data_IF_602621208998
#
_entry.id   IF_602621208998
#
_cell.length_a   1.000
_cell.length_b   1.000
_cell.length_c   1.000
_cell.angle_alpha   90.00
_cell.angle_beta   90.00
_cell.angle_gamma   90.00
#
_symmetry.space_group_name_H-M   'P 1'
#
loop_
_entity.id
_entity.type
_entity.pdbx_description
1 polymer ?
#
# COMPACT_ATOMS: atom_id res chain seq x y z
N UNK A 1 17.83 18.00 -13.00
CA UNK A 1 17.60 16.56 -12.61
C UNK A 1 18.50 15.36 -13.98
N UNK A 2 19.67 15.26 -13.89
CA UNK A 2 20.35 14.74 -15.11
C UNK A 2 20.50 13.69 -15.12
N UNK A 3 19.96 12.98 -13.67
CA UNK A 3 20.45 11.55 -13.51
C UNK A 3 18.92 11.02 -13.30
N UNK A 4 17.67 11.72 -13.67
CA UNK A 4 16.86 11.18 -13.12
C UNK A 4 16.45 10.90 -11.91
N UNK A 5 17.04 11.06 -10.73
CA UNK A 5 16.71 10.40 -9.44
C UNK A 5 15.39 10.96 -8.87
N UNK A 6 15.40 12.04 -8.81
CA UNK A 6 13.98 12.71 -8.53
C UNK A 6 12.72 11.75 -9.58
N UNK A 7 12.86 11.32 -10.47
CA UNK A 7 11.82 10.60 -10.97
C UNK A 7 11.62 9.22 -10.76
N UNK A 8 12.82 8.61 -10.39
CA UNK A 8 12.63 7.69 -9.50
C UNK A 8 11.67 7.40 -8.25
N UNK A 9 11.42 8.35 -7.53
CA UNK A 9 10.67 8.41 -6.28
C UNK A 9 8.91 8.72 -7.12
N UNK A 10 8.86 8.91 -8.22
CA UNK A 10 7.24 9.09 -9.13
C UNK A 10 6.80 10.62 -8.65
N UNK A 11 5.75 10.94 -8.70
CA UNK A 11 4.87 11.88 -8.61
C UNK A 11 5.09 12.73 -7.43
N UNK A 12 5.78 12.05 -6.28
CA UNK A 12 5.47 12.60 -4.85
C UNK A 12 7.10 13.98 -4.51
N UNK A 13 8.11 13.71 -5.01
CA UNK A 13 8.61 15.05 -4.79
C UNK A 13 8.74 16.32 -6.00
N UNK A 14 7.97 16.01 -7.28
CA UNK A 14 7.40 16.81 -7.64
C UNK A 14 6.23 17.61 -6.96
N UNK A 15 5.42 16.99 -6.26
CA UNK A 15 4.25 17.17 -5.71
C UNK A 15 4.63 18.55 -4.27
N UNK A 16 5.54 17.92 -3.91
CA UNK A 16 6.17 18.41 -2.70
C UNK A 16 6.78 19.70 -2.90
N UNK A 17 7.41 19.88 -4.06
CA UNK A 17 8.23 21.10 -4.45
C UNK A 17 7.22 22.26 -5.31
N UNK A 18 6.08 21.40 -5.67
CA UNK A 18 4.81 22.29 -6.37
C UNK A 18 4.34 23.02 -4.96
N UNK A 19 4.06 22.56 -4.20
CA UNK A 19 3.52 22.89 -2.65
C UNK A 19 4.16 23.16 -1.77
N UNK A 20 5.36 23.68 -2.27
CA UNK A 20 6.70 23.96 -0.74
C UNK A 20 5.75 25.03 0.06
N UNK A 21 6.09 24.93 1.41
CA UNK A 21 5.70 25.37 2.61
C UNK A 21 3.47 25.63 2.89
N UNK A 22 3.41 25.08 1.60
CA UNK A 22 1.83 24.94 1.47
C UNK A 22 1.03 23.52 1.74
N UNK A 23 1.94 22.74 1.98
CA UNK A 23 1.46 21.26 2.86
C UNK A 23 0.88 20.96 4.28
N UNK A 24 0.12 20.49 4.85
CA UNK A 24 0.07 20.11 6.17
C UNK A 24 0.02 18.85 6.46
N UNK A 25 0.87 18.33 7.23
CA UNK A 25 0.91 16.54 8.00
C UNK A 25 -0.08 16.38 8.13
N UNK A 26 -0.86 14.94 7.44
CA UNK A 26 -2.18 14.34 8.18
C UNK A 26 -2.01 13.41 9.17
N UNK A 27 -2.29 13.22 10.30
CA UNK A 27 -2.41 12.17 11.61
C UNK A 27 -2.04 10.92 10.84
N UNK A 28 -1.08 10.19 11.24
CA UNK A 28 -1.18 9.14 10.83
C UNK A 28 -2.46 8.03 11.08
N UNK A 29 -3.07 7.92 11.86
CA UNK A 29 -4.92 7.05 11.53
C UNK A 29 -5.04 7.58 10.46
N UNK A 30 -4.99 8.68 9.91
CA UNK A 30 -5.83 9.42 8.38
C UNK A 30 -5.25 7.65 7.33
N UNK A 31 -3.90 7.47 7.19
CA UNK A 31 -3.36 6.56 6.16
C UNK A 31 -2.13 5.92 7.17
N UNK A 32 -2.27 4.28 6.81
CA UNK A 32 -1.00 3.81 7.08
C UNK A 32 -0.25 2.85 6.19
N UNK A 33 0.69 3.42 5.32
CA UNK A 33 1.04 2.42 3.99
C UNK A 33 2.47 2.03 4.94
N UNK A 34 2.84 0.93 3.57
CA UNK A 34 4.48 0.29 3.78
C UNK A 34 3.71 -1.24 3.53
N UNK A 35 2.16 -1.88 3.89
CA UNK A 35 2.13 -3.20 3.99
C UNK A 35 2.28 -4.24 2.59
N UNK A 36 3.32 -3.96 2.06
CA UNK A 36 3.79 -4.54 0.69
C UNK A 36 5.55 -4.27 0.89
N UNK A 37 6.32 -3.55 1.73
CA UNK A 37 7.66 -3.32 2.80
C UNK A 37 7.87 -3.94 3.75
N UNK A 38 7.38 -3.46 4.77
CA UNK A 38 7.60 -3.43 6.08
C UNK A 38 6.15 -4.46 6.88
N UNK A 39 7.28 -5.45 7.12
CA UNK A 39 6.44 -6.52 8.25
C UNK A 39 5.86 -5.62 9.64
N UNK A 40 6.72 -4.94 10.06
CA UNK A 40 6.76 -4.71 11.59
C UNK A 40 5.94 -3.55 11.52
N UNK A 41 4.77 -3.26 11.19
CA UNK A 41 3.11 -2.17 10.95
C UNK A 41 2.73 -3.26 12.03
N UNK A 42 2.37 -2.21 13.22
CA UNK A 42 1.60 -2.94 13.74
C UNK A 42 -0.37 -3.16 13.69
N UNK A 43 -0.55 -4.13 14.11
CA UNK A 43 -2.47 -4.23 13.68
C UNK A 43 -3.03 -3.70 14.51
N UNK A 44 -2.17 -2.66 15.28
CA UNK A 44 -3.34 -1.88 16.28
C UNK A 44 -3.16 -0.68 15.35
N UNK A 45 -1.70 0.11 14.57
CA UNK A 45 -2.09 1.13 14.05
C UNK A 45 -2.92 0.77 12.76
N UNK A 46 -2.50 -0.40 12.41
CA UNK A 46 -3.55 -0.37 10.86
C UNK A 46 -4.96 -0.44 11.30
N UNK A 47 -5.61 -1.38 12.43
CA UNK A 47 -6.99 -1.19 13.19
C UNK A 47 -7.55 0.09 13.20
N UNK A 48 -7.13 0.97 13.32
CA UNK A 48 -6.99 2.53 13.95
C UNK A 48 -6.86 3.06 12.56
N UNK A 49 -5.95 2.92 11.38
CA UNK A 49 -5.98 3.21 10.38
C UNK A 49 -7.23 3.66 9.39
N UNK A 50 -7.68 4.98 8.74
CA UNK A 50 -8.96 5.26 8.17
C UNK A 50 -8.84 4.28 6.65
N UNK A 51 -7.46 4.29 6.44
CA UNK A 51 -7.11 3.74 5.12
C UNK A 51 -5.67 2.92 5.33
N UNK A 52 -6.02 1.70 4.76
CA UNK A 52 -4.11 1.05 4.91
C UNK A 52 -3.53 1.18 3.84
N UNK A 53 -2.67 0.94 3.04
CA UNK A 53 -1.84 0.76 1.85
C UNK A 53 -0.85 0.20 1.44
N UNK A 54 -0.86 -0.97 0.70
CA UNK A 54 -0.07 -2.41 0.51
C UNK A 54 0.48 -1.50 -0.44
N UNK A 55 1.31 -0.75 -0.50
CA UNK A 55 2.70 -0.21 -1.22
C UNK A 55 4.04 -1.52 -0.74
N UNK A 56 4.50 -1.20 -2.20
CA UNK A 56 5.24 -2.16 -2.34
C UNK A 56 5.45 -3.36 -3.44
N UNK A 57 6.15 -4.49 -3.20
CA UNK A 57 6.20 -5.88 -3.95
C UNK A 57 5.37 -6.79 -3.76
N UNK A 58 5.32 -6.42 -2.10
CA UNK A 58 5.01 -8.14 -1.12
C UNK A 58 3.12 -7.75 -1.20
N UNK A 59 2.76 -7.88 -2.50
CA UNK A 59 0.90 -7.54 -2.70
C UNK A 59 0.09 -8.68 -2.17
N UNK A 60 -0.63 -8.83 -1.35
CA UNK A 60 -1.46 -9.61 -0.73
C UNK A 60 -2.26 -10.47 -1.80
N UNK A 61 -2.41 -10.22 -2.97
CA UNK A 61 -2.62 -10.79 -4.24
C UNK A 61 -1.49 -12.14 -5.20
N UNK A 62 -0.01 -11.96 -4.20
CA UNK A 62 0.85 -12.15 -4.54
C UNK A 62 1.07 -13.44 -3.94
N UNK A 63 2.28 -14.84 -4.01
CA UNK A 63 2.68 -15.82 -3.48
C UNK A 63 3.76 -15.28 -2.58
N UNK A 64 3.99 -14.04 -2.89
CA UNK A 64 5.72 -13.81 -2.03
C UNK A 64 4.58 -12.42 -1.31
N UNK A 65 3.28 -12.42 -0.49
CA UNK A 65 2.77 -11.49 0.29
C UNK A 65 2.71 -11.71 1.70
N UNK A 66 3.10 -10.81 2.51
CA UNK A 66 3.62 -10.90 3.98
C UNK A 66 1.73 -11.54 4.59
N UNK A 67 1.97 -12.66 4.91
CA UNK A 67 0.94 -13.83 5.28
C UNK A 67 -0.25 -12.79 6.29
N UNK A 68 0.26 -12.36 7.83
CA UNK A 68 -0.01 -11.32 8.28
C UNK A 68 -1.22 -10.30 7.89
N UNK A 69 -0.78 -9.80 6.69
CA UNK A 69 -1.88 -8.83 6.19
C UNK A 69 -2.61 -9.47 5.24
N UNK A 70 -2.18 -10.57 4.38
CA UNK A 70 -3.19 -10.90 3.55
C UNK A 70 -4.51 -10.64 3.94
N UNK A 71 -5.03 -11.49 4.93
CA UNK A 71 -6.48 -11.19 5.64
C UNK A 71 -6.89 -9.85 4.99
N UNK A 72 -6.47 -8.89 5.35
CA UNK A 72 -7.11 -7.35 5.04
C UNK A 72 -7.40 -7.11 3.66
N UNK A 73 -7.06 -7.48 3.00
CA UNK A 73 -7.52 -7.58 1.77
C UNK A 73 -8.34 -9.10 1.24
N UNK A 74 -7.92 -9.99 1.36
CA UNK A 74 -8.86 -11.60 0.78
C UNK A 74 -10.26 -11.33 1.37
N UNK A 75 -10.62 -10.69 2.82
CA UNK A 75 -12.14 -10.45 3.20
C UNK A 75 -13.16 -9.79 1.75
N UNK A 76 -12.02 -8.69 1.36
CA UNK A 76 -12.92 -8.02 0.28
C UNK A 76 -12.55 -8.23 -1.29
N UNK A 77 -12.42 -9.57 -1.42
CA UNK A 77 -12.06 -10.21 -2.54
C UNK A 77 -13.42 -10.86 -3.32
N UNK A 78 -14.17 -10.78 -4.36
CA UNK A 78 -15.23 -11.30 -4.74
C UNK A 78 -14.90 -12.46 -5.23
N UNK A 79 -14.64 -13.89 -4.72
CA UNK A 79 -14.66 -15.11 -4.91
C UNK A 79 -15.67 -15.82 -5.97
N UNK A 80 -17.10 -14.98 -6.11
CA UNK A 80 -17.59 -15.50 -7.21
C UNK A 80 -17.67 -15.06 -8.61
N UNK A 81 -16.65 -13.91 -8.95
CA UNK A 81 -16.39 -13.66 -10.14
C UNK A 81 -15.48 -13.95 -10.76
N UNK A 82 -16.18 -14.36 -12.04
CA UNK A 82 -15.61 -15.30 -13.31
C UNK A 82 -14.03 -14.87 -13.34
N UNK A 83 -13.43 -13.83 -13.26
CA UNK A 83 -12.15 -13.72 -13.29
C UNK A 83 -10.86 -13.46 -12.66
N UNK A 84 -11.63 -13.35 -11.04
CA UNK A 84 -10.77 -13.93 -9.78
C UNK A 84 -10.91 -15.25 -9.93
N UNK A 85 -11.78 -16.08 -9.86
CA UNK A 85 -11.73 -17.85 -10.15
C UNK A 85 -10.47 -17.75 -11.19
N UNK A 86 -10.31 -17.24 -12.33
CA UNK A 86 -9.33 -17.99 -13.11
C UNK A 86 -7.97 -17.29 -12.71
N UNK A 87 -7.95 -16.68 -11.63
CA UNK A 87 -6.47 -16.21 -11.25
C UNK A 87 -5.97 -17.31 -9.85
N UNK A 88 -4.83 -17.11 -10.17
CA UNK A 88 -3.11 -18.23 -8.74
C UNK A 88 -4.07 -17.87 -7.28
N UNK A 89 -5.32 -17.41 -6.72
CA UNK A 89 -5.10 -17.26 -5.30
C UNK A 89 -4.55 -18.38 -4.55
N UNK A 90 -4.21 -19.75 -4.46
CA UNK A 90 -3.59 -20.63 -4.01
C UNK A 90 -4.99 -21.47 -2.99
N UNK A 91 -5.92 -21.50 -3.13
CA UNK A 91 -7.08 -22.05 -2.36
C UNK A 91 -6.36 -23.34 -2.10
#
# INVERSE_FOLDING_TARGET
>A
NENRTLWKLGTLPPGLITFYSTTKPLDKSWHVLGLGYNPSISMDEIQNAAVIHFNGNMKPWLDIGMEQFQQLWKKHVDYDMEFVQMCNFGL
#
